data_IF_071441659067
#
_entry.id   IF_071441659067
#
_cell.length_a   1.000
_cell.length_b   1.000
_cell.length_c   1.000
_cell.angle_alpha   90.00
_cell.angle_beta   90.00
_cell.angle_gamma   90.00
#
_symmetry.space_group_name_H-M   'P 1'
#
loop_
_entity.id
_entity.type
_entity.pdbx_description
1 polymer ?
#
# COMPACT_ATOMS: atom_id res chain seq x y z
N UNK A 1 13.17 3.13 13.23
CA UNK A 1 13.35 4.58 13.76
C UNK A 1 14.69 4.49 13.64
N UNK A 2 15.24 5.88 13.09
CA UNK A 2 16.56 6.21 13.02
C UNK A 2 16.68 7.17 14.02
N UNK A 3 17.74 7.66 14.79
CA UNK A 3 17.99 9.04 15.50
C UNK A 3 19.39 9.52 14.79
N UNK A 4 19.63 10.82 14.27
CA UNK A 4 20.92 10.84 14.21
C UNK A 4 21.38 12.61 14.69
N UNK A 5 22.62 13.07 15.14
CA UNK A 5 23.19 13.93 14.70
C UNK A 5 23.39 14.39 13.35
N UNK A 6 23.37 16.18 13.26
CA UNK A 6 24.16 16.24 11.73
C UNK A 6 25.05 16.47 11.57
N UNK A 7 25.80 17.10 12.73
CA UNK A 7 27.25 16.86 12.27
C UNK A 7 27.86 16.30 13.52
N UNK A 8 27.94 14.50 12.66
CA UNK A 8 29.24 13.73 12.84
C UNK A 8 30.29 13.53 12.12
N UNK A 9 31.09 13.30 12.78
CA UNK A 9 32.84 12.75 11.89
C UNK A 9 32.31 11.68 11.29
N UNK A 10 33.14 12.34 9.69
CA UNK A 10 33.21 11.37 8.39
C UNK A 10 31.93 11.70 7.33
N UNK A 11 31.08 11.82 7.73
CA UNK A 11 29.80 11.90 7.12
C UNK A 11 28.35 12.58 8.03
N UNK A 12 28.02 13.81 7.57
CA UNK A 12 26.80 14.59 8.25
C UNK A 12 25.65 13.42 8.57
N UNK A 13 24.74 14.12 9.13
CA UNK A 13 23.58 12.86 9.42
C UNK A 13 22.35 12.68 8.24
N UNK A 14 22.38 14.07 7.95
CA UNK A 14 21.64 14.30 6.35
C UNK A 14 22.02 13.52 5.40
N UNK A 15 23.19 14.02 4.98
CA UNK A 15 23.69 12.68 4.10
C UNK A 15 23.42 11.08 4.40
N UNK A 16 23.72 10.58 5.82
CA UNK A 16 23.40 9.37 6.39
C UNK A 16 21.79 8.96 5.82
N UNK A 17 21.09 9.90 6.10
CA UNK A 17 19.58 9.73 5.74
C UNK A 17 19.48 9.84 4.04
N UNK A 18 20.05 10.63 3.49
CA UNK A 18 19.87 10.19 2.25
C UNK A 18 20.17 9.15 1.48
N UNK A 19 21.12 8.32 1.79
CA UNK A 19 22.00 7.02 1.56
C UNK A 19 21.09 5.99 2.46
N UNK A 20 20.55 6.33 3.82
CA UNK A 20 19.78 5.03 4.52
C UNK A 20 18.05 5.14 3.96
N UNK A 21 17.56 6.13 3.40
CA UNK A 21 16.27 6.41 2.78
C UNK A 21 16.52 5.39 1.61
N UNK A 22 16.96 5.13 0.81
CA UNK A 22 16.92 4.10 -0.18
C UNK A 22 16.84 2.57 0.07
N UNK A 23 17.80 2.07 1.35
CA UNK A 23 17.57 0.92 2.11
C UNK A 23 16.78 0.92 2.47
N UNK A 24 16.19 1.46 3.50
CA UNK A 24 15.04 1.72 4.72
C UNK A 24 14.28 2.64 3.84
N UNK A 25 12.93 2.53 3.28
CA UNK A 25 12.09 3.38 2.56
C UNK A 25 11.14 3.69 3.82
N UNK A 26 10.61 2.72 4.72
CA UNK A 26 10.09 2.86 5.47
C UNK A 26 10.29 3.22 7.09
N UNK A 27 11.58 3.47 7.32
CA UNK A 27 12.14 4.21 8.55
C UNK A 27 11.70 5.44 8.81
N UNK A 28 11.30 6.02 9.95
CA UNK A 28 11.03 7.46 10.14
C UNK A 28 12.81 7.76 10.86
N UNK A 29 12.86 8.90 10.12
CA UNK A 29 14.16 9.44 10.47
C UNK A 29 14.03 10.58 11.73
N UNK A 30 14.84 10.94 12.55
CA UNK A 30 14.87 11.97 13.75
C UNK A 30 16.11 12.66 13.56
N UNK A 31 16.30 13.93 13.67
CA UNK A 31 17.41 14.59 13.55
C UNK A 31 17.73 15.69 14.49
N UNK A 32 18.91 15.58 15.32
CA UNK A 32 19.67 16.44 15.87
C UNK A 32 20.31 17.27 15.77
N UNK A 33 19.96 18.91 15.69
CA UNK A 33 20.98 19.79 15.51
C UNK A 33 21.85 20.96 16.85
N UNK A 34 22.81 21.36 16.91
CA UNK A 34 23.29 22.20 17.72
C UNK A 34 23.21 23.24 17.47
N UNK A 35 22.84 23.64 16.13
CA UNK A 35 22.42 24.73 15.01
C UNK A 35 21.46 25.31 14.81
N UNK A 36 21.02 26.73 14.96
CA UNK A 36 19.80 26.83 14.14
C UNK A 36 20.56 27.79 12.56
N UNK A 37 20.30 26.75 11.77
CA UNK A 37 20.69 27.18 10.73
C UNK A 37 19.44 26.88 9.72
N UNK A 38 19.05 27.86 8.89
CA UNK A 38 17.67 27.51 8.57
C UNK A 38 17.79 26.18 7.36
N UNK A 39 19.27 26.06 6.83
CA UNK A 39 19.43 25.77 5.35
C UNK A 39 19.65 24.25 6.09
N UNK A 40 19.80 23.88 7.13
CA UNK A 40 19.99 22.10 7.60
C UNK A 40 18.21 22.00 8.35
N UNK A 41 17.43 22.78 8.24
CA UNK A 41 16.19 22.68 8.60
C UNK A 41 15.53 22.41 7.02
N UNK A 42 15.51 22.69 5.99
CA UNK A 42 15.57 23.51 4.98
C UNK A 42 15.82 21.49 4.11
N UNK A 43 16.87 21.21 4.34
CA UNK A 43 17.20 19.91 3.76
C UNK A 43 16.32 19.03 4.71
N UNK A 44 16.42 19.13 5.85
CA UNK A 44 15.77 17.99 6.70
C UNK A 44 14.20 17.70 6.28
N UNK A 45 13.76 18.65 6.14
CA UNK A 45 12.68 18.74 5.27
C UNK A 45 12.49 18.60 3.95
N UNK A 46 12.97 18.69 2.89
CA UNK A 46 13.49 17.98 1.62
C UNK A 46 13.73 16.39 1.78
N UNK A 47 14.39 15.78 3.03
CA UNK A 47 14.67 14.46 3.25
C UNK A 47 13.47 14.25 4.09
N UNK A 48 12.01 14.62 4.14
CA UNK A 48 10.73 14.06 4.89
C UNK A 48 11.59 13.79 6.20
N UNK A 49 12.73 14.06 7.26
CA UNK A 49 12.67 13.57 8.16
C UNK A 49 11.27 14.11 9.07
N UNK A 50 10.63 12.75 10.32
CA UNK A 50 10.14 12.94 10.98
C UNK A 50 9.70 14.33 11.95
N UNK A 51 11.05 13.98 12.48
CA UNK A 51 11.04 15.25 13.63
C UNK A 51 12.50 15.82 13.22
N UNK A 52 12.80 17.21 13.50
CA UNK A 52 13.84 17.89 13.81
C UNK A 52 14.15 18.91 15.16
N UNK A 53 14.83 18.10 15.87
CA UNK A 53 14.88 18.86 16.99
C UNK A 53 16.36 19.65 17.52
N UNK A 54 16.06 20.88 18.23
CA UNK A 54 17.28 21.86 18.42
C UNK A 54 17.52 21.64 19.30
N UNK A 55 19.16 21.64 19.68
CA UNK A 55 19.87 21.33 21.03
C UNK A 55 20.11 22.80 21.31
N UNK A 56 19.96 23.32 22.73
CA UNK A 56 19.06 22.04 24.13
C UNK A 56 18.01 21.63 24.25
N UNK A 57 17.68 20.41 24.29
CA UNK A 57 16.60 19.85 24.63
C UNK A 57 16.84 19.11 25.87
N UNK A 58 15.59 19.11 25.99
CA UNK A 58 15.25 18.05 27.47
C UNK A 58 14.91 16.78 27.67
N UNK A 59 15.24 16.08 28.47
CA UNK A 59 14.98 14.65 27.97
C UNK A 59 13.17 14.27 28.02
N UNK A 60 12.07 15.39 28.58
CA UNK A 60 11.04 15.54 28.75
C UNK A 60 10.24 15.47 27.18
N UNK A 61 11.18 16.28 26.39
CA UNK A 61 10.81 16.89 25.08
C UNK A 61 10.98 15.52 24.18
N UNK A 62 12.31 14.98 24.17
CA UNK A 62 12.66 14.04 23.59
C UNK A 62 11.38 12.32 23.72
N UNK A 63 11.00 12.40 25.06
CA UNK A 63 10.26 11.36 25.15
C UNK A 63 9.20 11.50 24.38
N UNK A 64 8.31 12.82 24.17
CA UNK A 64 7.27 13.30 23.54
C UNK A 64 7.00 13.41 22.24
N UNK A 65 8.78 13.45 21.76
CA UNK A 65 8.88 13.15 20.50
C UNK A 65 8.26 11.69 20.29
N UNK A 66 8.93 10.62 20.78
CA UNK A 66 9.29 9.83 20.54
C UNK A 66 8.09 8.87 20.90
N UNK A 67 6.94 9.00 21.73
CA UNK A 67 6.13 8.59 21.73
C UNK A 67 4.94 8.90 20.87
N UNK A 68 4.91 10.12 20.62
CA UNK A 68 4.92 10.46 18.90
C UNK A 68 4.30 9.96 17.99
N UNK A 69 5.92 9.83 17.81
CA UNK A 69 6.14 9.36 16.32
C UNK A 69 6.36 7.39 16.55
N UNK A 70 6.05 6.82 17.74
CA UNK A 70 6.18 5.87 17.47
C UNK A 70 4.51 5.11 17.43
N UNK A 71 3.11 5.66 18.06
CA UNK A 71 2.11 5.75 18.03
C UNK A 71 1.76 6.07 16.40
N UNK A 72 2.49 7.36 15.68
CA UNK A 72 2.33 7.50 14.02
C UNK A 72 2.59 5.88 13.53
N UNK A 73 4.12 5.29 13.99
CA UNK A 73 4.43 4.28 13.35
C UNK A 73 3.54 2.99 13.57
N UNK A 74 3.09 3.17 14.79
CA UNK A 74 2.15 1.72 14.96
C UNK A 74 0.62 1.79 14.59
N UNK A 75 0.29 2.87 14.25
CA UNK A 75 -1.05 3.08 13.38
C UNK A 75 -1.10 3.33 12.03
N UNK A 76 0.16 3.42 11.53
CA UNK A 76 0.54 3.00 10.05
C UNK A 76 0.80 2.00 9.69
N UNK A 77 1.09 1.28 10.53
CA UNK A 77 1.26 -0.39 10.72
C UNK A 77 0.25 -1.11 10.59
N UNK A 78 -0.83 -1.02 11.78
CA UNK A 78 -2.12 -1.38 11.81
C UNK A 78 -2.76 -0.82 10.32
N UNK A 79 -3.16 0.31 9.65
CA UNK A 79 -3.46 0.42 8.39
C UNK A 79 -3.36 -0.60 7.07
N UNK A 80 -1.93 -0.36 6.97
CA UNK A 80 -1.09 -1.67 5.84
C UNK A 80 -1.84 -3.01 6.56
N UNK A 81 -2.39 -3.34 7.78
CA UNK A 81 -1.99 -4.64 7.87
C UNK A 81 -3.53 -4.80 7.11
N UNK A 82 -4.11 -3.96 7.69
CA UNK A 82 -5.82 -4.06 7.62
C UNK A 82 -5.84 -3.89 6.00
N UNK A 83 -5.35 -3.33 5.38
CA UNK A 83 -5.56 -3.10 3.93
C UNK A 83 -5.17 -4.31 2.74
N UNK A 84 -3.70 -4.98 3.29
CA UNK A 84 -3.29 -6.31 3.50
C UNK A 84 -4.50 -7.82 3.53
N UNK A 85 -5.18 -7.57 4.54
CA UNK A 85 -6.39 -8.66 5.11
C UNK A 85 -7.31 -8.18 4.40
N UNK A 86 -8.21 -6.89 3.85
CA UNK A 86 -9.31 -6.83 3.13
C UNK A 86 -8.80 -7.35 1.26
N UNK A 87 -7.48 -7.15 1.24
CA UNK A 87 -7.19 -7.46 0.05
C UNK A 87 -7.41 -9.23 0.15
N UNK A 88 -6.74 -9.79 0.85
CA UNK A 88 -6.70 -11.51 1.12
C UNK A 88 -8.03 -12.08 1.10
N UNK A 89 -8.81 -11.16 1.73
CA UNK A 89 -10.27 -11.41 1.91
C UNK A 89 -11.04 -11.59 0.80
N UNK A 90 -10.91 -10.43 -0.22
CA UNK A 90 -11.43 -10.09 -1.47
C UNK A 90 -11.09 -11.03 -2.49
N UNK A 91 -9.75 -11.34 -2.31
CA UNK A 91 -8.90 -12.76 -3.43
C UNK A 91 -9.46 -13.69 -3.18
N UNK A 92 -10.02 -14.04 -1.76
CA UNK A 92 -9.86 -15.42 -1.34
C UNK A 92 -11.99 -15.79 -1.63
N UNK A 93 -12.69 -14.42 -1.84
CA UNK A 93 -14.02 -14.91 -2.76
C UNK A 93 -14.19 -14.11 -3.56
N UNK A 94 -13.09 -14.23 -4.35
CA UNK A 94 -13.28 -13.85 -5.58
C UNK A 94 -13.64 -14.98 -6.89
N UNK A 95 -13.14 -16.44 -6.34
CA UNK A 95 -13.38 -17.20 -7.01
C UNK A 95 -14.79 -17.82 -6.81
N UNK A 96 -15.58 -17.91 -5.72
CA UNK A 96 -16.84 -17.88 -5.91
C UNK A 96 -18.21 -17.09 -6.05
N UNK A 97 -17.65 -15.49 -6.19
CA UNK A 97 -18.30 -14.75 -7.17
C UNK A 97 -18.24 -14.73 -8.13
N UNK A 98 -16.58 -15.31 -9.01
CA UNK A 98 -16.82 -16.02 -10.31
C UNK A 98 -17.41 -16.55 -10.96
N UNK A 99 -17.63 -17.90 -10.08
CA UNK A 99 -18.64 -19.27 -10.25
C UNK A 99 -20.29 -18.68 -10.45
N UNK A 100 -20.21 -18.09 -9.67
CA UNK A 100 -21.91 -17.50 -9.73
C UNK A 100 -22.66 -16.25 -10.23
N UNK A 101 -21.12 -15.92 -11.11
CA UNK A 101 -21.66 -14.91 -12.43
C UNK A 101 -21.70 -15.64 -13.22
N UNK A 102 -20.54 -16.52 -13.52
CA UNK A 102 -20.32 -17.68 -14.73
C UNK A 102 -22.06 -18.42 -14.56
N UNK A 103 -22.53 -18.63 -13.53
CA UNK A 103 -23.75 -19.62 -13.45
C UNK A 103 -25.11 -18.47 -14.07
N UNK A 104 -24.67 -17.60 -13.64
CA UNK A 104 -25.99 -16.51 -13.68
C UNK A 104 -26.30 -15.97 -15.33
N UNK A 105 -24.96 -15.91 -15.92
CA UNK A 105 -24.79 -15.80 -17.56
C UNK A 105 -25.28 -17.35 -17.95
N UNK A 106 -24.70 -18.32 -17.48
CA UNK A 106 -25.66 -19.23 -18.20
C UNK A 106 -26.74 -20.15 -18.72
N UNK A 107 -27.62 -19.67 -17.33
CA UNK A 107 -29.14 -19.40 -17.37
C UNK A 107 -29.49 -18.55 -17.39
N UNK A 108 -29.21 -16.96 -18.28
CA UNK A 108 -30.15 -16.10 -18.87
C UNK A 108 -30.87 -15.04 -17.84
N UNK A 109 -30.37 -15.23 -16.94
CA UNK A 109 -30.80 -14.03 -15.51
C UNK A 109 -30.32 -13.32 -15.68
N UNK A 110 -28.75 -12.62 -16.33
CA UNK A 110 -28.46 -11.40 -16.28
C UNK A 110 -28.54 -10.80 -17.94
N UNK A 111 -28.67 -9.14 -17.72
CA UNK A 111 -29.56 -8.50 -18.95
C UNK A 111 -27.79 -8.41 -19.30
N UNK A 112 -27.47 -8.19 -20.84
CA UNK A 112 -26.49 -8.12 -21.74
C UNK A 112 -25.44 -6.41 -20.76
N UNK A 113 -26.06 -5.24 -20.47
CA UNK A 113 -25.78 -4.30 -19.95
C UNK A 113 -25.08 -5.00 -18.27
N UNK A 114 -26.04 -5.40 -17.10
CA UNK A 114 -25.21 -5.87 -16.02
C UNK A 114 -24.20 -6.82 -16.69
N UNK A 115 -23.95 -7.63 -17.77
CA UNK A 115 -22.82 -8.47 -17.81
C UNK A 115 -22.22 -7.75 -18.11
N UNK A 116 -21.64 -6.83 -18.78
CA UNK A 116 -20.46 -5.96 -19.10
C UNK A 116 -20.23 -4.97 -17.98
N UNK A 117 -20.64 -4.91 -16.72
CA UNK A 117 -20.25 -3.95 -15.81
C UNK A 117 -19.89 -4.99 -14.75
N UNK A 118 -20.57 -6.45 -14.81
CA UNK A 118 -19.78 -7.18 -13.80
C UNK A 118 -18.53 -7.83 -14.18
N UNK A 119 -18.32 -8.19 -15.27
CA UNK A 119 -17.12 -8.59 -15.98
C UNK A 119 -16.05 -7.72 -15.86
N UNK A 120 -15.89 -6.18 -15.59
CA UNK A 120 -14.94 -5.34 -15.86
C UNK A 120 -15.10 -5.48 -13.69
N UNK A 121 -15.57 -5.78 -13.24
CA UNK A 121 -15.61 -5.65 -11.75
C UNK A 121 -15.07 -6.80 -11.66
N UNK A 122 -14.83 -7.67 -11.92
CA UNK A 122 -13.99 -9.37 -11.86
C UNK A 122 -13.06 -9.69 -12.74
N UNK A 123 -12.34 -8.59 -13.07
CA UNK A 123 -11.60 -8.61 -14.28
C UNK A 123 -11.01 -10.06 -15.22
N UNK A 124 -12.18 -10.36 -15.85
CA UNK A 124 -12.39 -11.66 -16.60
C UNK A 124 -11.91 -11.26 -18.19
N UNK A 125 -10.99 -12.08 -18.39
CA UNK A 125 -10.34 -11.65 -20.42
C UNK A 125 -11.32 -12.68 -20.54
N UNK A 126 -11.72 -11.75 -21.71
CA UNK A 126 -12.97 -12.44 -22.74
C UNK A 126 -12.61 -13.76 -23.49
N UNK A 127 -11.44 -14.24 -23.69
CA UNK A 127 -10.67 -15.06 -24.11
C UNK A 127 -10.94 -16.46 -22.86
N UNK A 128 -10.68 -15.59 -21.66
CA UNK A 128 -10.67 -16.91 -20.54
C UNK A 128 -12.31 -17.40 -20.47
N UNK A 129 -13.00 -16.81 -20.68
CA UNK A 129 -14.61 -16.74 -20.45
C UNK A 129 -15.13 -17.58 -21.52
N UNK A 130 -14.88 -17.24 -22.72
CA UNK A 130 -14.77 -18.56 -23.44
C UNK A 130 -14.22 -20.03 -23.19
N UNK A 131 -13.42 -20.27 -23.07
CA UNK A 131 -12.60 -21.17 -22.29
C UNK A 131 -13.35 -22.50 -21.55
N UNK A 132 -13.94 -21.49 -20.17
CA UNK A 132 -14.53 -21.65 -19.32
C UNK A 132 -16.00 -22.20 -19.88
N UNK A 133 -16.76 -21.10 -20.65
CA UNK A 133 -17.78 -21.30 -20.61
C UNK A 133 -17.65 -22.89 -21.84
N UNK A 134 -16.61 -23.38 -23.06
CA UNK A 134 -16.62 -24.26 -23.46
C UNK A 134 -16.66 -25.24 -22.73
N UNK A 135 -15.83 -25.44 -21.45
CA UNK A 135 -15.46 -26.52 -20.14
C UNK A 135 -16.92 -26.66 -19.62
N UNK A 136 -17.73 -25.74 -19.51
CA UNK A 136 -19.28 -26.46 -18.48
C UNK A 136 -20.33 -26.70 -19.91
N UNK A 137 -20.26 -26.28 -21.23
CA UNK A 137 -21.10 -27.24 -21.57
C UNK A 137 -21.10 -28.64 -22.35
N UNK A 138 -21.99 -29.23 -21.91
CA UNK A 138 -22.02 -30.65 -22.02
C UNK A 138 -21.72 -30.85 -23.78
N UNK A 139 -21.09 -32.15 -24.35
CA UNK A 139 -20.58 -31.68 -25.79
C UNK A 139 -22.05 -32.03 -26.92
N UNK A 140 -23.26 -32.56 -26.37
CA UNK A 140 -24.24 -32.22 -26.53
C UNK A 140 -25.54 -31.20 -27.12
N UNK A 141 -24.91 -29.95 -26.82
CA UNK A 141 -26.27 -28.96 -26.56
C UNK A 141 -25.66 -28.21 -28.05
N UNK A 142 -26.18 -27.84 -28.80
CA UNK A 142 -25.90 -26.75 -29.88
C UNK A 142 -25.69 -25.26 -29.38
N UNK A 143 -24.46 -25.17 -29.88
CA UNK A 143 -24.11 -23.77 -29.12
C UNK A 143 -24.88 -22.28 -29.28
N UNK A 144 -25.38 -21.73 -28.40
CA UNK A 144 -25.99 -20.12 -28.74
C UNK A 144 -24.73 -19.35 -28.75
N UNK A 145 -24.69 -19.16 -29.77
CA UNK A 145 -23.48 -18.13 -30.40
C UNK A 145 -24.13 -16.63 -30.20
N UNK A 146 -23.22 -16.13 -29.34
CA UNK A 146 -23.67 -14.54 -28.90
C UNK A 146 -22.42 -13.63 -30.36
N UNK A 147 -23.47 -13.02 -31.14
CA UNK A 147 -22.80 -12.11 -32.04
C UNK A 147 -22.95 -11.16 -30.75
#
# INVERSE_FOLDING_TARGET
>A
MIITDIQMPFMDGLALIECARSLLPLSKFIVFSGYDVFEYAQKAVSLHVAEYLLKPFSAQDLITVLVSLKQKMDQEKQERRDIAKLQRDFEANLPPLRQSFLLSCLSGLLTPERMDQQRESFSLPIEKLENYLKSFVPRNSECVVFK
#
